data_IF_214042165863
#
_entry.id   IF_214042165863
#
_cell.length_a   1.000
_cell.length_b   1.000
_cell.length_c   1.000
_cell.angle_alpha   90.00
_cell.angle_beta   90.00
_cell.angle_gamma   90.00
#
_symmetry.space_group_name_H-M   'P 1'
#
loop_
_entity.id
_entity.type
_entity.pdbx_description
1 polymer ?
#
# COMPACT_ATOMS: atom_id res chain seq x y z
N UNK A 1 -10.13 24.82 -0.98
CA UNK A 1 -9.49 23.62 -0.43
C UNK A 1 -8.91 24.29 0.92
N UNK A 2 -8.77 23.19 1.86
CA UNK A 2 -8.60 22.98 3.08
C UNK A 2 -6.60 23.43 2.97
N UNK A 3 -6.09 24.14 3.49
CA UNK A 3 -4.79 24.35 3.40
C UNK A 3 -4.05 23.33 4.56
N UNK A 4 -2.67 22.81 4.99
CA UNK A 4 -2.76 22.32 5.67
C UNK A 4 -0.87 23.16 5.62
N UNK A 5 -0.29 23.58 6.67
CA UNK A 5 0.71 24.16 7.20
C UNK A 5 2.02 22.99 8.47
N UNK A 6 2.28 22.42 7.61
CA UNK A 6 3.95 21.38 7.78
C UNK A 6 4.43 22.00 8.96
N UNK A 7 4.72 21.45 10.18
CA UNK A 7 6.44 21.73 10.39
C UNK A 7 7.64 20.27 10.63
N UNK A 8 8.63 19.87 9.81
CA UNK A 8 9.27 19.53 10.00
C UNK A 8 10.87 20.04 9.92
N UNK A 9 11.75 19.07 10.02
CA UNK A 9 13.07 19.56 10.16
C UNK A 9 13.94 20.14 8.73
N UNK A 10 14.89 21.06 8.69
CA UNK A 10 15.57 21.08 7.93
C UNK A 10 15.99 19.74 6.38
N UNK A 11 16.74 19.10 7.45
CA UNK A 11 16.82 17.55 6.42
C UNK A 11 15.82 16.63 6.11
N UNK A 12 14.41 16.56 6.42
CA UNK A 12 13.59 16.15 5.80
C UNK A 12 13.14 17.27 4.52
N UNK A 13 12.91 17.98 4.64
CA UNK A 13 12.65 19.39 4.19
C UNK A 13 13.48 19.46 2.73
N UNK A 14 14.60 19.24 2.56
CA UNK A 14 15.17 19.05 1.45
C UNK A 14 15.22 17.40 0.72
N UNK A 15 15.40 16.42 1.68
CA UNK A 15 14.70 15.24 0.92
C UNK A 15 13.39 15.02 0.05
N UNK A 16 12.39 15.60 1.00
CA UNK A 16 11.37 16.19 0.38
C UNK A 16 11.38 17.14 -1.07
N UNK A 17 12.02 18.49 -1.25
CA UNK A 17 12.89 18.76 -2.39
C UNK A 17 12.97 18.11 -3.80
N UNK A 18 13.75 17.10 -3.17
CA UNK A 18 14.58 16.32 -4.31
C UNK A 18 13.80 15.36 -4.85
N UNK A 19 13.06 14.89 -3.99
CA UNK A 19 12.17 13.50 -4.57
C UNK A 19 11.04 14.52 -5.60
N UNK A 20 10.59 15.29 -5.16
CA UNK A 20 9.25 16.26 -6.10
C UNK A 20 9.91 16.83 -7.24
N UNK A 21 11.53 16.99 -7.14
CA UNK A 21 12.34 17.56 -8.16
C UNK A 21 12.25 15.90 -8.99
N UNK A 22 12.78 14.57 -8.74
CA UNK A 22 12.86 14.03 -9.66
C UNK A 22 11.81 13.43 -10.20
N UNK A 23 10.51 14.16 -9.23
CA UNK A 23 9.29 13.55 -10.11
C UNK A 23 9.12 14.52 -11.14
N UNK A 24 9.57 15.53 -10.94
CA UNK A 24 9.22 17.16 -12.07
C UNK A 24 7.74 17.86 -11.27
N UNK A 25 7.45 17.48 -10.38
CA UNK A 25 6.39 17.81 -9.54
C UNK A 25 6.40 19.39 -8.48
N UNK A 26 5.43 19.83 -8.51
CA UNK A 26 5.78 21.08 -7.51
C UNK A 26 5.51 20.26 -5.88
N UNK A 27 6.22 20.62 -4.29
CA UNK A 27 6.25 20.30 -3.03
C UNK A 27 4.92 19.46 -3.04
N UNK A 28 4.29 20.92 -2.85
CA UNK A 28 2.38 20.91 -2.33
C UNK A 28 1.84 19.37 -3.17
N UNK A 29 1.75 19.48 -4.57
CA UNK A 29 1.83 18.41 -5.79
C UNK A 29 2.14 17.16 -5.05
N UNK A 30 3.12 16.67 -5.22
CA UNK A 30 4.09 15.47 -4.49
C UNK A 30 3.57 15.27 -3.34
N UNK A 31 3.50 15.75 -1.86
CA UNK A 31 3.02 16.03 -0.80
C UNK A 31 1.62 15.67 -0.68
N UNK A 32 0.87 16.03 -1.58
CA UNK A 32 -0.63 15.67 -1.92
C UNK A 32 -0.55 14.18 -2.39
N UNK A 33 0.21 13.79 -3.17
CA UNK A 33 0.40 12.52 -4.28
C UNK A 33 0.87 11.26 -2.82
N UNK A 34 1.90 11.75 -2.37
CA UNK A 34 2.08 10.74 -1.16
C UNK A 34 0.94 10.23 0.03
N UNK A 35 0.68 11.37 0.50
CA UNK A 35 -0.67 11.31 1.24
C UNK A 35 -1.82 10.40 0.51
N UNK A 36 -1.94 10.41 -0.29
CA UNK A 36 -3.21 9.75 -1.19
C UNK A 36 -2.48 8.53 -0.87
N UNK A 37 -1.52 7.90 -2.04
CA UNK A 37 -0.62 6.73 -2.08
C UNK A 37 -0.99 6.28 -0.46
N UNK A 38 -0.36 7.32 0.44
CA UNK A 38 -0.11 6.51 1.93
C UNK A 38 -1.71 5.65 2.35
N UNK A 39 -2.99 6.44 1.77
CA UNK A 39 -4.20 5.88 2.08
C UNK A 39 -4.21 4.78 1.24
N UNK A 40 -4.20 4.73 0.25
CA UNK A 40 -4.32 3.83 -0.63
C UNK A 40 -3.38 2.35 -0.44
N UNK A 41 -2.48 2.72 -0.35
CA UNK A 41 -1.08 1.80 -0.57
C UNK A 41 -0.71 1.26 0.91
N UNK A 42 -1.76 1.29 1.86
CA UNK A 42 -1.41 0.47 3.08
C UNK A 42 -0.10 0.54 3.70
N UNK A 43 0.56 1.69 3.55
CA UNK A 43 2.38 1.47 3.61
C UNK A 43 2.96 0.41 3.15
N UNK A 44 3.22 0.23 2.01
CA UNK A 44 3.72 -0.70 0.85
C UNK A 44 4.71 0.07 -0.19
N UNK A 45 5.75 -0.36 0.19
CA UNK A 45 6.90 0.62 -0.75
C UNK A 45 6.74 1.07 -1.98
N UNK A 46 6.94 2.20 -2.40
CA UNK A 46 6.53 2.45 -4.25
C UNK A 46 7.59 1.23 -4.75
N UNK A 47 6.59 0.78 -5.79
CA UNK A 47 6.71 0.18 -6.71
C UNK A 47 6.56 -2.17 -6.32
N UNK A 48 6.40 -1.71 -4.85
CA UNK A 48 6.17 -3.14 -4.38
C UNK A 48 5.11 -4.40 -5.41
N UNK A 49 4.20 -3.48 -5.65
CA UNK A 49 3.45 -4.13 -6.91
C UNK A 49 3.96 -4.43 -8.18
N UNK A 50 5.31 -3.95 -8.09
CA UNK A 50 5.62 -3.77 -9.78
C UNK A 50 6.86 -4.62 -9.71
N UNK A 51 7.15 -5.16 -8.45
CA UNK A 51 8.24 -6.41 -8.71
C UNK A 51 8.23 -7.09 -9.52
N UNK A 52 9.77 -7.95 -10.22
CA UNK A 52 9.77 -8.84 -11.12
C UNK A 52 8.69 -10.40 -9.93
N UNK A 53 7.66 -10.67 -10.75
CA UNK A 53 6.75 -11.97 -9.94
C UNK A 53 5.55 -11.19 -9.66
N UNK A 54 5.37 -10.26 -9.47
CA UNK A 54 4.07 -9.08 -9.62
C UNK A 54 3.52 -9.77 -10.86
N UNK A 55 2.05 -10.48 -10.06
CA UNK A 55 0.97 -11.16 -11.07
C UNK A 55 -0.59 -10.44 -10.61
N UNK A 56 -0.46 -9.56 -11.73
CA UNK A 56 -1.92 -8.59 -12.29
C UNK A 56 -3.12 -9.61 -12.39
N UNK A 57 -2.82 -10.55 -12.51
CA UNK A 57 -4.19 -12.01 -13.05
C UNK A 57 -5.08 -12.05 -12.02
N UNK A 58 -6.05 -11.98 -12.97
CA UNK A 58 -7.50 -12.03 -11.62
C UNK A 58 -7.56 -14.04 -11.56
N UNK A 59 -6.99 -14.61 -11.42
CA UNK A 59 -6.76 -15.99 -11.29
C UNK A 59 -6.64 -16.14 -10.38
N UNK A 60 -5.52 -15.17 -9.61
CA UNK A 60 -5.10 -15.39 -8.30
C UNK A 60 -6.36 -14.47 -6.86
N UNK A 61 -7.14 -14.41 -7.43
CA UNK A 61 -8.18 -13.97 -6.20
C UNK A 61 -8.48 -14.78 -5.02
N UNK A 62 -8.64 -13.99 -3.66
CA UNK A 62 -8.60 -14.64 -2.46
C UNK A 62 -10.24 -15.41 -2.82
N UNK A 63 -10.19 -16.60 -2.46
CA UNK A 63 -11.77 -17.02 -2.43
C UNK A 63 -12.60 -16.68 -1.41
N UNK A 64 -13.83 -16.29 -1.16
CA UNK A 64 -15.05 -15.80 -0.73
C UNK A 64 -14.33 -17.08 0.81
N UNK A 65 -14.51 -16.20 2.42
CA UNK A 65 -14.19 -17.09 3.38
C UNK A 65 -15.82 -17.33 3.52
N UNK A 66 -15.81 -18.71 3.45
CA UNK A 66 -16.92 -19.61 3.81
C UNK A 66 -16.77 -19.56 5.52
N UNK A 67 -18.42 -19.74 6.09
CA UNK A 67 -17.95 -19.78 7.15
C UNK A 67 -17.23 -21.20 7.90
N UNK A 68 -16.69 -21.05 8.62
CA UNK A 68 -16.09 -22.06 9.20
C UNK A 68 -17.30 -23.29 9.87
N UNK A 69 -17.84 -24.41 9.36
CA UNK A 69 -18.63 -25.25 9.54
C UNK A 69 -17.70 -25.98 10.76
N UNK A 70 -18.64 -25.86 11.89
CA UNK A 70 -18.50 -26.56 13.47
C UNK A 70 -18.42 -27.92 13.31
N UNK A 71 -19.31 -28.66 12.27
CA UNK A 71 -19.17 -30.00 11.95
C UNK A 71 -18.26 -31.03 12.89
N UNK A 72 -17.91 -31.52 13.40
CA UNK A 72 -16.85 -32.50 14.42
C UNK A 72 -16.49 -32.97 13.10
N UNK A 73 -15.23 -32.75 12.59
CA UNK A 73 -14.31 -33.91 12.11
C UNK A 73 -14.58 -34.75 12.31
N UNK A 74 -14.99 -36.15 11.25
CA UNK A 74 -15.28 -37.14 11.48
C UNK A 74 -13.87 -37.69 11.88
N UNK A 75 -13.33 -38.61 13.23
CA UNK A 75 -12.43 -39.21 13.54
C UNK A 75 -12.15 -40.30 12.58
N UNK A 76 -11.19 -40.36 11.85
CA UNK A 76 -10.14 -40.89 10.85
C UNK A 76 -10.75 -42.32 11.86
N UNK A 77 -11.05 -43.21 11.79
CA UNK A 77 -11.06 -44.98 11.78
C UNK A 77 -10.10 -45.28 11.25
N UNK A 78 -8.78 -45.45 11.93
CA UNK A 78 -7.82 -46.16 11.86
C UNK A 78 -8.25 -47.59 11.58
N UNK A 79 -8.29 -48.22 10.66
CA UNK A 79 -8.46 -49.75 10.28
C UNK A 79 -6.93 -50.49 10.22
#
# INVERSE_FOLDING_TARGET
>A
MPQLSLYMDEPMMEGLRQDAAREGKTLSKFVAGVLRDRDTSGLWPHGFFDLYGACDDDTLVEPPDDPFDLEPIPALELA
#
